data_IF_386292088641
#
_entry.id   IF_386292088641
#
_cell.length_a   1.000
_cell.length_b   1.000
_cell.length_c   1.000
_cell.angle_alpha   90.00
_cell.angle_beta   90.00
_cell.angle_gamma   90.00
#
_symmetry.space_group_name_H-M   'P 1'
#
loop_
_entity.id
_entity.type
_entity.pdbx_description
1 polymer ?
#
# COMPACT_ATOMS: atom_id res chain seq x y z
N UNK A 1 -5.41 24.64 3.39
CA UNK A 1 -6.41 24.60 2.41
C UNK A 1 -5.83 22.96 1.93
N UNK A 2 -4.41 22.20 1.54
CA UNK A 2 -3.63 20.93 1.25
C UNK A 2 -4.46 19.70 2.14
N UNK A 3 -4.48 20.15 3.23
CA UNK A 3 -4.65 19.26 4.53
C UNK A 3 -7.04 18.59 4.16
N UNK A 4 -7.52 19.59 3.41
CA UNK A 4 -8.94 19.71 2.89
C UNK A 4 -9.47 18.79 1.68
N UNK A 5 -8.06 18.73 0.65
CA UNK A 5 -8.43 17.98 -0.49
C UNK A 5 -7.79 16.45 -0.12
N UNK A 6 -6.74 16.04 0.58
CA UNK A 6 -6.34 15.20 1.15
C UNK A 6 -7.86 14.45 1.76
N UNK A 7 -8.15 15.14 2.58
CA UNK A 7 -9.63 14.61 3.09
C UNK A 7 -11.12 14.65 2.39
N UNK A 8 -10.89 14.92 1.50
CA UNK A 8 -12.26 14.51 0.21
C UNK A 8 -11.69 13.28 -0.76
N UNK A 9 -10.51 13.15 -0.73
CA UNK A 9 -10.10 11.69 -1.35
C UNK A 9 -10.46 10.54 -0.34
N UNK A 10 -9.91 11.12 0.68
CA UNK A 10 -10.32 10.19 1.71
C UNK A 10 -11.61 9.35 1.59
N UNK A 11 -12.46 10.50 1.69
CA UNK A 11 -14.30 10.49 1.75
C UNK A 11 -14.09 9.64 0.52
N UNK A 12 -14.08 9.68 -0.17
CA UNK A 12 -14.53 9.17 -1.45
C UNK A 12 -13.94 7.60 -1.39
N UNK A 13 -12.52 7.49 -0.57
CA UNK A 13 -11.90 6.05 -0.68
C UNK A 13 -12.83 5.18 0.54
N UNK A 14 -13.07 5.88 1.70
CA UNK A 14 -13.91 5.83 2.40
C UNK A 14 -15.17 5.08 2.53
N UNK A 15 -16.26 5.14 1.32
CA UNK A 15 -17.63 4.99 0.48
C UNK A 15 -17.16 3.20 0.08
N UNK A 16 -15.87 2.77 0.44
CA UNK A 16 -15.39 1.20 0.66
C UNK A 16 -15.22 0.82 2.44
N UNK A 17 -15.40 1.52 3.31
CA UNK A 17 -14.93 1.22 4.91
C UNK A 17 -16.13 0.27 5.06
N UNK A 18 -16.65 -0.51 4.52
CA UNK A 18 -17.54 -1.63 4.98
C UNK A 18 -16.34 -3.45 4.56
N UNK A 19 -15.35 -2.85 4.01
CA UNK A 19 -14.73 -4.29 3.81
C UNK A 19 -13.52 -4.81 4.42
N UNK A 20 -14.23 -4.73 6.18
CA UNK A 20 -13.04 -5.91 6.77
C UNK A 20 -13.21 -6.73 6.82
N UNK A 21 -12.89 -7.92 6.38
CA UNK A 21 -12.97 -9.15 7.15
C UNK A 21 -12.45 -9.02 8.22
N UNK A 22 -13.06 -9.45 9.49
CA UNK A 22 -12.89 -9.28 10.62
C UNK A 22 -12.36 -10.53 11.26
N UNK A 23 -11.65 -11.42 10.88
CA UNK A 23 -10.66 -12.29 11.09
C UNK A 23 -9.44 -12.68 10.57
N UNK A 24 -8.86 -11.77 9.65
CA UNK A 24 -7.83 -11.66 9.01
C UNK A 24 -6.81 -10.14 9.15
N UNK A 25 -7.88 -9.34 9.03
CA UNK A 25 -7.32 -7.99 9.47
C UNK A 25 -7.70 -7.45 10.87
N UNK A 26 -6.49 -6.83 11.48
CA UNK A 26 -7.20 -6.62 12.85
C UNK A 26 -8.28 -5.74 13.47
N UNK A 27 -9.36 -6.14 14.24
CA UNK A 27 -10.11 -5.00 14.65
C UNK A 27 -9.66 -3.57 15.52
N UNK A 28 -9.67 -3.02 14.68
CA UNK A 28 -9.16 -1.50 14.85
C UNK A 28 -10.32 -0.63 15.23
N UNK A 29 -11.03 -1.41 16.72
CA UNK A 29 -11.63 -0.03 17.34
C UNK A 29 -11.23 1.64 17.37
N UNK A 30 -11.79 2.24 16.84
CA UNK A 30 -11.67 3.65 16.56
C UNK A 30 -11.76 3.67 17.73
N UNK A 31 -11.30 4.40 19.24
CA UNK A 31 -11.78 4.43 20.52
C UNK A 31 -12.14 6.03 20.38
N UNK A 32 -13.04 6.43 20.10
CA UNK A 32 -13.47 7.51 20.56
C UNK A 32 -14.03 7.35 21.84
N UNK A 33 -14.09 8.50 22.49
CA UNK A 33 -14.10 8.69 23.99
C UNK A 33 -15.62 8.57 23.89
N UNK A 34 -16.24 7.43 25.00
CA UNK A 34 -17.65 7.39 26.04
C UNK A 34 -18.48 7.55 25.60
N UNK A 35 -19.43 7.83 24.11
CA UNK A 35 -20.88 7.47 23.65
C UNK A 35 -20.55 6.36 22.89
N UNK A 36 -21.46 5.28 22.74
CA UNK A 36 -21.84 4.48 21.87
C UNK A 36 -22.99 5.24 21.03
N UNK A 37 -22.68 5.90 19.90
CA UNK A 37 -23.50 6.31 18.90
C UNK A 37 -22.97 5.20 17.80
N UNK A 38 -23.96 4.65 17.45
CA UNK A 38 -23.69 3.52 15.91
C UNK A 38 -23.84 4.42 14.64
N UNK A 39 -22.52 4.68 14.61
CA UNK A 39 -22.84 5.22 12.75
C UNK A 39 -22.92 3.94 11.88
N UNK A 40 -23.86 3.70 11.69
CA UNK A 40 -24.52 2.68 10.71
C UNK A 40 -24.00 3.87 9.70
N UNK A 41 -22.85 3.71 9.35
CA UNK A 41 -22.90 4.66 7.39
C UNK A 41 -23.12 3.64 6.60
N UNK A 42 -24.54 4.04 6.15
CA UNK A 42 -25.04 2.79 4.92
C UNK A 42 -24.44 2.96 3.36
N UNK A 43 -23.10 2.70 3.55
CA UNK A 43 -22.84 1.95 1.84
C UNK A 43 -24.27 2.36 1.38
N UNK A 44 -24.34 3.01 0.31
CA UNK A 44 -25.41 2.90 -0.52
C UNK A 44 -26.05 1.70 -1.57
N UNK A 45 -25.75 0.56 -1.25
CA UNK A 45 -25.22 -0.49 -1.86
C UNK A 45 -26.77 -1.30 -1.39
N UNK A 46 -27.41 -1.89 -2.06
CA UNK A 46 -28.03 -2.99 -2.05
C UNK A 46 -27.93 -3.80 -1.64
N UNK A 47 -28.85 -4.78 -1.36
CA UNK A 47 -28.13 -6.36 -0.62
C UNK A 47 -27.65 -7.05 -1.42
N UNK A 48 -27.95 -7.02 -2.54
CA UNK A 48 -28.06 -7.61 -3.65
C UNK A 48 -26.24 -7.13 -4.40
N UNK A 49 -25.82 -5.93 -4.46
CA UNK A 49 -25.06 -5.52 -4.86
C UNK A 49 -23.45 -5.85 -3.65
N UNK A 50 -23.87 -5.43 -2.64
CA UNK A 50 -23.13 -6.11 -1.30
C UNK A 50 -22.67 -7.56 -1.15
N UNK A 51 -23.65 -8.24 -0.89
CA UNK A 51 -23.39 -10.30 -1.46
C UNK A 51 -22.24 -10.12 -2.23
N UNK A 52 -22.29 -9.22 -3.66
CA UNK A 52 -21.57 -9.30 -5.00
C UNK A 52 -19.94 -9.32 -4.38
N UNK A 53 -20.31 -7.79 -3.86
CA UNK A 53 -19.03 -7.14 -3.25
C UNK A 53 -18.08 -8.06 -2.27
N UNK A 54 -18.94 -8.85 -1.09
CA UNK A 54 -18.23 -9.65 -0.22
C UNK A 54 -17.74 -10.68 -0.83
N UNK A 55 -18.11 -11.42 -1.97
CA UNK A 55 -17.66 -12.56 -2.39
C UNK A 55 -16.61 -12.10 -3.46
N UNK A 56 -16.70 -11.05 -4.18
CA UNK A 56 -15.29 -10.88 -4.83
C UNK A 56 -14.31 -10.35 -3.57
N UNK A 57 -14.54 -10.29 -2.71
CA UNK A 57 -13.33 -10.09 -1.52
C UNK A 57 -13.02 -11.34 -0.85
N UNK A 58 -13.62 -12.34 -1.17
CA UNK A 58 -13.64 -13.58 -0.46
C UNK A 58 -12.98 -14.35 -1.31
N UNK A 59 -13.22 -14.05 -3.24
CA UNK A 59 -12.07 -14.67 -4.09
C UNK A 59 -11.06 -13.98 -4.16
N UNK A 60 -10.48 -12.80 -3.88
CA UNK A 60 -9.43 -12.04 -4.34
C UNK A 60 -8.48 -12.81 -3.00
N UNK A 61 -8.98 -13.52 -1.37
CA UNK A 61 -8.60 -13.62 -0.40
C UNK A 61 -8.01 -14.99 -0.91
N UNK A 62 -8.94 -15.62 -1.43
CA UNK A 62 -8.41 -17.05 -1.73
C UNK A 62 -7.35 -17.32 -2.99
N UNK A 63 -7.60 -16.24 -3.94
CA UNK A 63 -6.38 -15.99 -4.88
C UNK A 63 -5.06 -15.53 -4.68
N UNK A 64 -5.04 -14.78 -3.21
CA UNK A 64 -4.02 -13.92 -2.61
C UNK A 64 -3.43 -15.76 -1.63
N UNK A 65 -4.01 -16.66 -1.22
CA UNK A 65 -3.49 -17.59 -0.59
C UNK A 65 -2.67 -18.08 -2.22
N UNK A 66 -3.50 -18.75 -3.00
CA UNK A 66 -3.00 -19.71 -3.84
C UNK A 66 -1.62 -19.08 -4.79
N UNK A 67 -1.58 -17.65 -4.70
CA UNK A 67 -0.05 -17.28 -5.18
C UNK A 67 0.63 -16.88 -4.23
N UNK A 68 0.25 -17.01 -3.19
CA UNK A 68 1.21 -17.53 -1.70
C UNK A 68 2.06 -18.70 -1.79
N UNK A 69 0.94 -19.84 -2.22
CA UNK A 69 1.86 -20.96 -2.51
C UNK A 69 2.46 -21.84 -3.24
N UNK A 70 1.53 -20.70 -4.78
CA UNK A 70 2.32 -21.57 -5.66
C UNK A 70 2.98 -20.10 -6.58
N UNK A 71 2.80 -19.37 -6.38
CA UNK A 71 3.50 -18.23 -7.34
C UNK A 71 2.50 -17.57 -8.40
N UNK A 72 2.52 -16.02 -8.79
CA UNK A 72 1.35 -15.89 -10.04
C UNK A 72 1.73 -16.64 -11.05
N UNK A 73 2.54 -16.88 -11.71
CA UNK A 73 2.63 -17.92 -12.95
C UNK A 73 1.71 -19.15 -12.67
N UNK A 74 1.51 -19.70 -12.02
CA UNK A 74 0.87 -21.11 -11.40
C UNK A 74 -0.90 -20.85 -10.73
N UNK A 75 -1.32 -19.28 -11.13
CA UNK A 75 -2.45 -18.96 -11.09
C UNK A 75 -3.28 -19.51 -12.31
N UNK A 76 -4.36 -19.98 -11.64
CA UNK A 76 -5.48 -20.47 -13.12
C UNK A 76 -6.75 -20.26 -12.15
N UNK A 77 -7.60 -20.05 -13.38
CA UNK A 77 -9.42 -19.95 -12.94
C UNK A 77 -9.74 -20.93 -12.44
N UNK A 78 -9.36 -22.37 -13.04
CA UNK A 78 -9.65 -24.05 -12.61
C UNK A 78 -8.90 -23.90 -11.17
N UNK A 79 -8.01 -23.77 -10.22
CA UNK A 79 -7.21 -23.31 -9.49
C UNK A 79 -8.38 -22.83 -8.51
N UNK A 80 -8.65 -21.61 -8.98
CA UNK A 80 -9.57 -20.93 -8.43
C UNK A 80 -10.59 -20.96 -7.81
N UNK A 81 -11.51 -22.03 -9.07
CA UNK A 81 -13.11 -22.42 -8.48
C UNK A 81 -12.73 -23.76 -7.93
N UNK A 82 -11.86 -24.57 -7.80
CA UNK A 82 -11.42 -25.83 -6.86
C UNK A 82 -11.50 -25.70 -5.41
N UNK A 83 -10.45 -24.43 -5.21
CA UNK A 83 -10.77 -23.73 -3.93
C UNK A 83 -11.55 -22.74 -3.31
N UNK A 84 -12.51 -22.71 -3.75
CA UNK A 84 -13.37 -21.99 -3.73
C UNK A 84 -15.15 -22.72 -3.41
N UNK A 85 -16.23 -22.45 -2.57
CA UNK A 85 -16.99 -22.79 -2.91
C UNK A 85 -18.34 -22.28 -3.53
N UNK A 86 -18.10 -21.50 -4.80
CA UNK A 86 -18.73 -21.10 -5.62
C UNK A 86 -18.86 -21.64 -6.95
N UNK A 87 -19.89 -21.81 -8.10
CA UNK A 87 -19.47 -22.48 -9.73
C UNK A 87 -18.73 -21.44 -9.97
N UNK A 88 -17.99 -22.32 -11.14
CA UNK A 88 -17.76 -21.95 -12.07
C UNK A 88 -18.05 -20.63 -12.44
N UNK A 89 -19.17 -20.73 -13.52
CA UNK A 89 -19.99 -19.69 -13.67
C UNK A 89 -20.09 -18.50 -12.88
N UNK A 90 -20.19 -18.21 -11.59
CA UNK A 90 -20.34 -17.57 -10.61
C UNK A 90 -18.83 -16.84 -10.47
N UNK A 91 -17.32 -17.40 -10.59
CA UNK A 91 -16.36 -17.19 -10.40
C UNK A 91 -15.98 -16.27 -11.65
N UNK A 92 -16.31 -16.37 -13.07
CA UNK A 92 -16.51 -16.09 -14.21
C UNK A 92 -17.45 -14.52 -14.81
N UNK A 93 -18.23 -14.34 -13.82
CA UNK A 93 -18.99 -13.21 -13.24
C UNK A 93 -17.91 -12.70 -12.74
N UNK A 94 -17.58 -12.93 -11.82
CA UNK A 94 -16.28 -11.87 -10.88
C UNK A 94 -15.17 -11.61 -12.22
N UNK A 95 -14.33 -12.14 -12.64
CA UNK A 95 -13.28 -12.13 -13.36
C UNK A 95 -13.12 -13.54 -14.50
N UNK A 96 -13.21 -12.33 -15.57
CA UNK A 96 -13.41 -12.78 -16.97
C UNK A 96 -11.87 -13.70 -17.49
N UNK A 97 -11.14 -13.92 -16.49
CA UNK A 97 -9.58 -14.21 -16.56
C UNK A 97 -8.52 -14.07 -15.68
N UNK A 98 -7.58 -14.85 -15.39
CA UNK A 98 -6.44 -14.84 -14.52
C UNK A 98 -5.67 -13.62 -14.28
N UNK A 99 -5.32 -13.21 -15.52
CA UNK A 99 -4.77 -11.72 -15.75
C UNK A 99 -6.25 -10.57 -14.86
N UNK A 100 -7.50 -10.60 -14.76
CA UNK A 100 -8.30 -9.83 -14.07
C UNK A 100 -7.90 -10.15 -12.87
N UNK A 101 -8.22 -11.42 -12.35
CA UNK A 101 -8.02 -11.72 -10.76
C UNK A 101 -6.50 -11.26 -10.35
N UNK A 102 -5.66 -10.81 -11.13
CA UNK A 102 -4.21 -10.43 -11.09
C UNK A 102 -4.52 -9.09 -11.00
N UNK A 103 -5.00 -7.98 -11.67
CA UNK A 103 -5.21 -6.99 -11.30
C UNK A 103 -6.26 -6.93 -10.38
N UNK A 104 -6.96 -7.94 -9.60
CA UNK A 104 -7.71 -7.53 -8.67
C UNK A 104 -7.04 -7.51 -7.33
N UNK A 105 -5.78 -8.48 -7.64
CA UNK A 105 -5.28 -8.27 -6.16
C UNK A 105 -4.13 -7.32 -6.26
N UNK A 106 -3.83 -6.62 -7.44
CA UNK A 106 -3.07 -5.22 -7.73
C UNK A 106 -3.89 -4.18 -6.86
N UNK A 107 -5.31 -3.74 -7.22
CA UNK A 107 -6.31 -2.85 -6.78
C UNK A 107 -6.13 -3.29 -5.12
N UNK A 108 -6.92 -3.62 -4.63
CA UNK A 108 -6.94 -4.74 -3.48
C UNK A 108 -5.37 -4.32 -2.65
N UNK A 109 -4.15 -4.49 -3.15
CA UNK A 109 -3.11 -3.74 -2.67
C UNK A 109 -3.34 -2.44 -2.51
N UNK A 110 -3.11 -1.50 -3.74
CA UNK A 110 -3.75 0.10 -3.55
C UNK A 110 -4.38 0.90 -2.77
N UNK A 111 -5.26 -0.05 -2.49
CA UNK A 111 -6.27 0.65 -1.81
C UNK A 111 -5.77 0.07 0.20
N UNK A 112 -5.28 -1.24 0.25
CA UNK A 112 -4.67 -1.14 1.63
C UNK A 112 -3.35 -0.08 1.81
N UNK A 113 -2.90 -0.61 0.84
CA UNK A 113 -1.77 0.56 1.03
C UNK A 113 -1.86 2.39 1.61
N UNK A 114 -3.00 2.51 0.61
CA UNK A 114 -3.80 3.81 0.69
C UNK A 114 -4.17 4.31 2.33
N UNK A 115 -4.37 3.32 3.17
CA UNK A 115 -4.47 2.97 4.72
C UNK A 115 -3.11 3.48 5.13
N UNK A 116 -2.04 2.47 4.87
CA UNK A 116 -0.83 3.16 5.25
C UNK A 116 -0.22 4.22 4.95
N UNK A 117 -0.41 5.01 4.12
CA UNK A 117 -0.24 6.30 3.93
C UNK A 117 -1.09 7.67 4.32
N UNK A 118 -2.31 7.04 4.34
CA UNK A 118 -3.13 8.07 4.95
C UNK A 118 -2.55 8.59 6.32
N UNK A 119 -2.49 7.38 7.02
CA UNK A 119 -2.10 7.46 8.72
C UNK A 119 -0.26 8.20 8.40
N UNK A 120 0.71 7.80 7.69
CA UNK A 120 1.82 8.97 7.64
C UNK A 120 1.40 9.98 7.32
N UNK A 121 0.30 10.40 6.34
CA UNK A 121 0.31 12.30 6.01
C UNK A 121 0.33 12.42 6.92
N UNK A 122 -0.53 12.01 8.02
CA UNK A 122 -0.80 12.90 9.33
C UNK A 122 0.23 13.09 10.71
N UNK A 123 1.04 11.84 10.31
CA UNK A 123 2.21 12.44 11.56
C UNK A 123 2.81 13.71 11.50
N UNK A 124 2.93 13.94 12.84
CA UNK A 124 3.68 15.16 13.22
C UNK A 124 4.99 15.07 13.38
N UNK A 125 5.57 15.79 12.07
CA UNK A 125 6.88 16.28 11.95
C UNK A 125 7.00 17.34 10.67
N UNK A 126 8.60 17.41 10.35
CA UNK A 126 9.08 18.48 9.35
C UNK A 126 8.31 17.58 7.48
N UNK A 127 8.44 18.32 6.92
CA UNK A 127 8.23 17.77 5.62
C UNK A 127 8.76 16.49 5.37
N UNK A 128 10.50 16.34 5.49
CA UNK A 128 10.98 15.28 5.37
C UNK A 128 10.61 14.27 6.20
N UNK A 129 10.59 14.38 7.58
CA UNK A 129 9.73 13.91 8.62
C UNK A 129 8.70 12.58 8.18
N UNK A 130 7.75 13.51 7.37
CA UNK A 130 6.58 12.42 6.38
C UNK A 130 6.96 11.75 5.37
N UNK A 131 7.71 11.86 4.60
CA UNK A 131 7.89 11.38 3.65
C UNK A 131 9.03 9.89 4.46
N UNK A 132 9.85 9.82 5.70
CA UNK A 132 10.52 8.96 5.71
C UNK A 132 9.28 8.14 6.73
N UNK A 133 7.85 8.78 7.31
CA UNK A 133 6.59 7.79 7.62
C UNK A 133 6.14 7.15 6.30
N UNK A 134 6.42 7.27 5.74
CA UNK A 134 5.82 6.78 4.16
C UNK A 134 6.61 5.20 3.80
N UNK A 135 8.20 6.01 4.33
CA UNK A 135 8.63 4.58 4.53
C UNK A 135 8.74 3.64 4.82
N UNK A 136 8.47 4.18 6.26
CA UNK A 136 8.52 3.07 7.33
C UNK A 136 6.85 2.63 7.34
N UNK A 137 5.53 3.24 6.93
CA UNK A 137 4.07 2.32 6.51
C UNK A 137 4.69 1.48 5.34
N UNK A 138 5.29 1.94 4.25
CA UNK A 138 5.26 1.10 3.32
C UNK A 138 6.02 -0.19 3.65
N UNK A 139 7.01 -0.09 4.71
CA UNK A 139 8.10 -1.43 4.81
C UNK A 139 7.12 -2.31 5.43
N UNK A 140 6.27 -1.70 6.49
CA UNK A 140 5.37 -2.12 7.87
C UNK A 140 4.23 -3.22 6.86
N UNK A 141 3.37 -2.32 5.50
CA UNK A 141 2.51 -3.00 4.67
C UNK A 141 3.39 -4.01 3.85
N UNK A 142 4.18 -4.12 3.22
CA UNK A 142 5.06 -5.31 2.56
C UNK A 142 5.79 -6.15 3.20
N UNK A 143 5.97 -6.23 5.16
CA UNK A 143 6.03 -7.15 5.20
C UNK A 143 4.67 -7.83 5.89
N UNK A 144 3.48 -7.27 5.94
CA UNK A 144 2.38 -7.81 6.48
C UNK A 144 1.68 -8.83 5.33
N UNK A 145 1.84 -8.32 4.10
CA UNK A 145 1.14 -8.48 3.00
C UNK A 145 2.33 -8.52 1.70
N UNK A 146 3.41 -9.39 2.02
CA UNK A 146 4.17 -10.08 0.92
C UNK A 146 4.01 -10.37 -0.22
N UNK A 147 2.95 -10.69 -0.45
CA UNK A 147 2.21 -11.30 -1.85
C UNK A 147 1.69 -9.74 -2.64
N UNK A 148 1.27 -9.25 -2.06
CA UNK A 148 0.06 -8.05 -2.45
C UNK A 148 1.76 -6.85 -2.68
N UNK A 149 2.43 -6.62 -1.98
CA UNK A 149 3.34 -5.75 -2.40
C UNK A 149 4.24 -6.15 -3.57
N UNK A 150 4.25 -7.31 -3.98
CA UNK A 150 4.58 -7.16 -5.54
C UNK A 150 4.00 -7.42 -6.58
N UNK A 151 2.72 -7.41 -6.53
CA UNK A 151 1.43 -7.66 -7.72
C UNK A 151 1.69 -6.24 -8.43
N UNK A 152 2.17 -5.03 -8.23
CA UNK A 152 2.60 -3.74 -8.70
C UNK A 152 3.23 -4.25 -9.96
N UNK A 153 4.38 -4.91 -10.30
CA UNK A 153 5.17 -5.62 -11.09
C UNK A 153 4.40 -6.20 -12.08
N UNK A 154 3.92 -7.40 -11.60
CA UNK A 154 3.21 -8.59 -11.94
C UNK A 154 2.19 -7.92 -13.36
N UNK A 155 1.17 -6.93 -12.49
CA UNK A 155 -0.43 -6.19 -13.20
C UNK A 155 0.30 -5.66 -14.11
N UNK A 156 1.23 -4.84 -14.37
CA UNK A 156 1.62 -3.81 -14.69
C UNK A 156 2.41 -4.40 -16.18
N UNK A 157 2.32 -5.95 -16.27
CA UNK A 157 3.07 -6.09 -17.56
C UNK A 157 2.08 -6.28 -18.29
N UNK A 158 2.66 -6.22 -19.71
CA UNK A 158 1.71 -6.40 -21.27
C UNK A 158 0.99 -7.39 -21.32
N UNK A 159 1.25 -8.51 -21.09
CA UNK A 159 0.90 -9.67 -20.96
C UNK A 159 -1.02 -9.69 -20.12
N UNK A 160 -0.82 -9.20 -18.87
CA UNK A 160 -1.63 -8.87 -17.95
C UNK A 160 -2.84 -7.77 -18.30
N UNK A 161 -2.17 -6.59 -18.62
CA UNK A 161 -2.99 -5.45 -19.25
C UNK A 161 -3.76 -5.59 -20.71
N UNK A 162 -3.52 -6.47 -21.45
CA UNK A 162 -4.04 -6.89 -22.60
C UNK A 162 -5.48 -7.86 -22.51
N UNK A 163 -5.18 -8.47 -21.38
CA UNK A 163 -6.38 -9.46 -20.77
C UNK A 163 -7.14 -9.22 -19.74
N UNK A 164 -6.73 -7.77 -19.22
CA UNK A 164 -7.54 -7.80 -18.12
C UNK A 164 -9.09 -6.70 -18.53
N UNK A 165 -10.00 -6.78 -17.98
CA UNK A 165 -11.27 -6.15 -17.84
C UNK A 165 -11.02 -4.74 -18.28
N UNK A 166 -11.65 -4.39 -18.95
CA UNK A 166 -11.54 -2.33 -19.07
C UNK A 166 -11.89 -1.58 -17.82
N UNK A 167 -12.91 -2.27 -16.98
CA UNK A 167 -13.47 -1.52 -15.69
C UNK A 167 -12.27 -1.90 -14.93
N UNK A 168 -11.45 -2.97 -14.56
CA UNK A 168 -10.40 -3.12 -13.71
C UNK A 168 -9.51 -2.10 -14.02
N UNK A 169 -8.86 -2.14 -15.41
CA UNK A 169 -7.84 -1.09 -16.33
C UNK A 169 -7.89 -0.01 -15.93
N UNK A 170 -9.51 0.49 -15.90
CA UNK A 170 -9.75 1.73 -15.58
C UNK A 170 -9.90 2.27 -13.73
N UNK A 171 -10.56 1.29 -13.03
CA UNK A 171 -9.78 1.26 -11.54
C UNK A 171 -8.76 1.24 -11.16
N UNK A 172 -7.78 0.71 -11.81
CA UNK A 172 -6.55 0.76 -11.15
C UNK A 172 -5.17 1.82 -11.86
N UNK A 173 -6.14 2.56 -13.11
CA UNK A 173 -5.72 3.77 -13.09
C UNK A 173 -6.25 4.96 -12.75
N UNK A 174 -7.28 5.04 -11.89
CA UNK A 174 -7.76 5.78 -10.93
C UNK A 174 -7.20 5.85 -9.49
N UNK A 175 -7.25 4.94 -9.41
CA UNK A 175 -5.99 4.71 -8.12
C UNK A 175 -4.91 4.91 -7.90
N UNK A 176 -3.89 4.75 -9.32
CA UNK A 176 -2.69 4.92 -9.21
C UNK A 176 -2.85 6.37 -9.18
N UNK A 177 -3.61 7.29 -9.95
CA UNK A 177 -3.14 8.49 -9.68
C UNK A 177 -3.84 9.50 -8.76
N UNK A 178 -4.76 9.07 -8.07
CA UNK A 178 -4.90 9.08 -6.61
C UNK A 178 -3.60 9.12 -5.50
N UNK A 179 -2.98 7.77 -5.22
CA UNK A 179 -1.25 8.04 -4.94
C UNK A 179 -0.43 8.72 -5.41
N UNK A 180 -0.35 8.74 -6.51
CA UNK A 180 0.53 9.81 -7.09
C UNK A 180 0.41 11.15 -6.94
N UNK A 181 -0.96 11.49 -6.85
CA UNK A 181 -1.37 13.23 -6.65
C UNK A 181 -1.04 13.62 -4.90
N UNK A 182 -1.37 12.44 -4.55
CA UNK A 182 -1.05 13.00 -3.07
C UNK A 182 0.39 12.79 -2.92
N UNK A 183 1.61 11.42 -3.51
CA UNK A 183 3.09 11.94 -2.81
C UNK A 183 3.65 13.35 -3.80
N UNK A 184 3.27 13.54 -5.05
CA UNK A 184 3.11 14.95 -5.49
C UNK A 184 2.79 16.39 -4.73
N UNK A 185 1.71 15.90 -3.89
CA UNK A 185 1.67 17.05 -2.85
C UNK A 185 2.53 17.47 -1.82
N UNK A 186 2.92 15.66 -1.16
CA UNK A 186 4.11 16.12 0.05
C UNK A 186 5.50 16.95 -0.55
N UNK A 187 5.75 16.20 -2.31
CA UNK A 187 6.74 16.94 -2.60
C UNK A 187 6.81 18.48 -3.01
N UNK A 188 5.36 19.10 -3.17
CA UNK A 188 5.14 20.49 -3.72
C UNK A 188 5.06 20.92 -1.92
N UNK A 189 4.82 20.66 -1.17
CA UNK A 189 4.38 20.99 0.60
C UNK A 189 6.26 21.49 0.52
N UNK A 190 7.13 20.20 0.33
CA UNK A 190 8.13 20.59 0.60
C UNK A 190 8.80 21.62 0.23
N UNK A 191 8.45 22.22 -1.04
CA UNK A 191 9.15 23.33 -2.03
C UNK A 191 8.33 24.03 -1.65
N UNK A 192 7.08 24.30 -1.13
CA UNK A 192 6.96 25.47 -0.34
C UNK A 192 7.31 25.99 0.94
N UNK A 193 7.40 24.83 1.86
CA UNK A 193 7.84 25.12 3.42
C UNK A 193 9.88 26.24 2.70
N UNK A 194 10.45 25.40 1.95
CA UNK A 194 11.60 25.68 1.71
C UNK A 194 12.52 24.66 2.23
N UNK A 195 12.17 23.29 2.61
CA UNK A 195 12.98 22.49 2.66
C UNK A 195 13.65 21.23 1.56
N UNK A 196 12.93 21.78 0.70
CA UNK A 196 13.47 21.32 -0.77
C UNK A 196 13.30 22.27 -1.43
N UNK A 197 14.28 22.42 -3.04
CA UNK A 197 14.30 23.09 -4.24
C UNK A 197 14.53 22.00 -5.06
N UNK A 198 13.72 22.58 -6.29
CA UNK A 198 13.78 21.64 -7.53
C UNK A 198 14.99 22.05 -8.00
N UNK A 199 15.34 21.49 -8.55
CA UNK A 199 16.62 21.66 -10.02
C UNK A 199 16.29 21.79 -11.15
N UNK A 200 16.75 22.26 -12.04
CA UNK A 200 16.28 22.76 -13.64
C UNK A 200 15.96 21.41 -14.24
N UNK A 201 16.40 19.76 -13.85
CA UNK A 201 16.60 18.71 -14.35
C UNK A 201 15.53 17.67 -13.48
N UNK A 202 15.18 18.19 -12.05
CA UNK A 202 14.73 17.23 -11.06
C UNK A 202 13.15 17.99 -10.62
N UNK A 203 12.09 17.41 -11.41
CA UNK A 203 10.96 17.74 -10.95
C UNK A 203 9.79 17.14 -9.59
N UNK A 204 8.96 16.90 -9.58
CA UNK A 204 8.15 16.46 -8.61
C UNK A 204 7.61 14.59 -8.82
N UNK A 205 7.56 14.65 -10.10
CA UNK A 205 7.53 13.75 -10.94
C UNK A 205 8.63 12.56 -10.51
N UNK A 206 10.04 13.04 -11.10
CA UNK A 206 10.91 12.31 -11.17
C UNK A 206 11.55 12.09 -8.86
N UNK A 207 11.02 13.11 -8.58
CA UNK A 207 11.45 12.60 -6.88
C UNK A 207 10.19 11.67 -6.32
N UNK A 208 8.99 11.79 -6.89
CA UNK A 208 8.16 11.10 -6.51
C UNK A 208 8.68 8.98 -6.96
N UNK A 209 8.93 9.11 -8.33
CA UNK A 209 9.57 8.07 -8.91
C UNK A 209 10.70 7.47 -8.17
N UNK A 210 12.20 7.99 -7.73
CA UNK A 210 12.83 8.09 -7.46
C UNK A 210 12.32 7.46 -5.55
N UNK A 211 12.07 7.70 -4.76
CA UNK A 211 11.30 7.36 -3.63
C UNK A 211 10.65 5.63 -3.63
N UNK A 212 9.66 6.11 -4.63
CA UNK A 212 8.93 4.71 -5.25
C UNK A 212 9.65 3.83 -5.23
N UNK A 213 10.90 4.10 -6.48
CA UNK A 213 11.86 2.60 -6.61
C UNK A 213 12.85 2.11 -5.29
N UNK A 214 13.00 3.08 -4.61
CA UNK A 214 13.63 2.64 -3.50
C UNK A 214 13.29 2.13 -2.17
N UNK A 215 11.84 2.35 -1.72
CA UNK A 215 10.94 2.11 -1.24
C UNK A 215 10.45 0.47 -1.83
N UNK A 216 9.88 0.66 -3.09
CA UNK A 216 9.73 -0.88 -3.44
C UNK A 216 10.32 -1.43 -3.78
N UNK A 217 11.88 -1.33 -3.95
CA UNK A 217 12.93 -2.25 -4.63
C UNK A 217 13.55 -2.54 -3.21
N UNK A 218 14.16 -1.52 -2.62
CA UNK A 218 14.67 -2.29 -0.55
C UNK A 218 13.67 -3.47 -0.49
N UNK A 219 12.53 -3.04 -0.44
CA UNK A 219 11.59 -4.01 0.73
C UNK A 219 11.20 -5.60 -0.35
N UNK A 220 11.36 -5.06 -1.34
CA UNK A 220 11.07 -6.49 -2.71
C UNK A 220 12.31 -7.61 -2.49
N UNK A 221 13.46 -6.75 -2.80
CA UNK A 221 15.03 -7.36 -2.19
C UNK A 221 15.03 -7.75 -0.73
N UNK A 222 14.72 -7.36 0.05
CA UNK A 222 14.59 -7.68 1.20
C UNK A 222 13.96 -8.84 1.63
N UNK A 223 12.50 -9.30 0.82
CA UNK A 223 12.04 -10.24 0.94
C UNK A 223 12.10 -11.25 0.12
N UNK A 224 12.19 -11.30 -1.38
CA UNK A 224 12.36 -12.24 -1.97
C UNK A 224 13.54 -12.70 -2.51
N UNK A 225 14.84 -11.71 -2.06
CA UNK A 225 16.51 -12.09 -2.37
C UNK A 225 17.14 -12.45 -1.23
N UNK A 226 16.38 -13.54 -0.40
CA UNK A 226 17.11 -13.53 0.60
C UNK A 226 18.59 -14.65 0.73
N UNK A 227 18.72 -15.11 -0.37
CA UNK A 227 19.87 -16.13 -0.76
C UNK A 227 20.68 -15.24 -1.97
N UNK A 228 20.41 -14.13 -1.73
CA UNK A 228 21.41 -13.30 -2.94
C UNK A 228 22.71 -12.38 -1.42
N UNK A 229 23.91 -12.51 -2.12
CA UNK A 229 24.83 -12.19 -1.12
C UNK A 229 25.33 -10.76 -0.96
N UNK A 230 24.59 -10.61 -1.22
CA UNK A 230 23.93 -8.53 -1.24
C UNK A 230 23.23 -8.46 0.11
N UNK A 231 22.27 -9.09 -0.05
CA UNK A 231 21.11 -8.80 1.06
C UNK A 231 21.44 -9.86 2.48
N UNK A 232 22.66 -11.16 2.06
CA UNK A 232 22.96 -11.57 3.71
C UNK A 232 23.82 -11.17 4.32
N UNK A 233 24.62 -9.78 3.56
CA UNK A 233 25.36 -9.02 4.09
C UNK A 233 25.06 -7.64 5.39
N UNK A 234 23.68 -7.44 5.04
CA UNK A 234 22.82 -6.41 5.49
C UNK A 234 22.07 -6.91 6.86
N UNK A 235 23.37 -6.24 7.48
CA UNK A 235 22.49 -6.54 9.17
C UNK A 235 21.97 -5.49 9.98
N UNK A 236 22.02 -4.32 9.27
CA UNK A 236 21.47 -3.03 10.31
C UNK A 236 19.85 -3.09 9.76
N UNK A 237 19.32 -2.79 10.68
CA UNK A 237 17.40 -3.20 10.83
C UNK A 237 17.18 -1.85 10.44
N UNK A 238 17.93 -0.69 9.82
CA UNK A 238 17.52 0.37 9.35
C UNK A 238 18.22 0.55 8.02
N UNK A 239 18.38 -0.61 7.05
CA UNK A 239 18.70 -0.57 6.07
C UNK A 239 17.77 0.04 4.60
N UNK A 240 16.65 -0.18 4.91
CA UNK A 240 15.73 0.84 4.02
C UNK A 240 15.61 2.33 4.67
N UNK A 241 15.96 2.73 5.63
CA UNK A 241 16.41 3.95 6.52
C UNK A 241 17.47 4.54 5.36
N UNK A 242 18.48 3.75 5.28
CA UNK A 242 19.66 4.40 5.04
C UNK A 242 19.62 4.70 3.30
N UNK A 243 18.75 3.86 2.72
CA UNK A 243 18.75 4.19 1.75
C UNK A 243 17.92 5.30 1.26
N UNK A 244 16.59 5.43 2.03
CA UNK A 244 16.08 6.73 1.91
C UNK A 244 16.53 7.63 2.06
N UNK A 245 17.84 7.81 3.06
CA UNK A 245 18.17 9.05 3.37
C UNK A 245 19.34 9.63 2.57
N UNK A 246 19.87 8.43 1.98
CA UNK A 246 21.10 8.51 0.68
C UNK A 246 20.18 9.46 -0.10
N UNK A 247 19.02 8.81 -0.99
CA UNK A 247 17.93 9.70 -1.85
C UNK A 247 17.91 11.41 -1.24
N UNK A 248 17.35 11.16 -0.34
CA UNK A 248 16.60 12.73 0.01
C UNK A 248 17.84 13.64 0.43
N UNK A 249 18.98 13.45 0.76
CA UNK A 249 20.26 13.95 1.32
C UNK A 249 20.72 14.52 0.01
N UNK A 250 20.89 13.29 -1.40
CA UNK A 250 21.26 13.60 -2.34
C UNK A 250 20.52 14.85 -3.04
N UNK A 251 19.04 15.01 -2.62
CA UNK A 251 18.20 15.76 -2.85
C UNK A 251 18.07 17.23 -2.75
N UNK A 252 18.89 17.15 -1.72
CA UNK A 252 18.98 18.39 -0.76
C UNK A 252 17.84 18.71 0.38
N UNK A 253 17.38 17.45 0.48
CA UNK A 253 15.66 17.85 1.56
C UNK A 253 16.38 17.51 2.74
N UNK A 254 15.73 19.03 3.27
CA UNK A 254 16.27 19.21 4.66
C UNK A 254 15.45 19.03 5.89
N UNK A 255 15.88 18.58 7.11
CA UNK A 255 17.42 18.78 7.37
C UNK A 255 17.78 17.64 7.14
N UNK A 256 18.81 17.95 6.83
CA UNK A 256 20.17 16.72 6.34
C UNK A 256 20.35 15.43 7.22
N UNK A 257 20.44 14.42 6.78
CA UNK A 257 20.63 13.06 7.96
C UNK A 257 22.03 13.42 8.88
N UNK A 258 22.71 14.13 8.14
CA UNK A 258 23.95 14.80 9.56
C UNK A 258 23.26 15.61 10.51
N UNK A 259 22.30 16.31 10.63
CA UNK A 259 21.46 17.38 11.24
C UNK A 259 20.75 16.82 12.06
N UNK A 260 19.56 15.36 11.76
CA UNK A 260 18.67 15.19 12.43
C UNK A 260 18.86 12.98 12.56
N UNK A 261 18.41 12.67 13.48
CA UNK A 261 18.16 11.48 13.78
C UNK A 261 16.92 11.12 13.38
N UNK A 262 17.10 10.59 11.71
CA UNK A 262 15.77 9.49 11.13
C UNK A 262 15.78 8.77 11.92
N UNK A 263 16.64 7.49 12.46
CA UNK A 263 16.19 6.75 13.51
C UNK A 263 15.32 6.96 14.40
N UNK A 264 15.25 7.67 15.33
CA UNK A 264 14.64 8.30 16.30
C UNK A 264 12.75 8.40 15.53
N UNK A 265 12.99 9.38 14.71
CA UNK A 265 11.64 9.32 13.79
C UNK A 265 11.42 8.41 12.86
N UNK A 266 11.93 7.05 12.63
CA UNK A 266 11.82 5.72 12.64
C UNK A 266 11.01 5.45 13.51
N UNK A 267 11.73 4.80 14.99
CA UNK A 267 11.06 4.92 16.23
C UNK A 267 9.39 5.46 16.49
N UNK A 268 9.53 6.28 16.61
CA UNK A 268 8.08 7.19 16.45
C UNK A 268 7.24 6.78 15.85
N UNK A 269 7.67 7.03 14.27
CA UNK A 269 6.43 6.58 13.45
C UNK A 269 5.82 5.03 13.49
N UNK A 270 6.93 3.89 13.89
CA UNK A 270 6.52 2.61 14.61
C UNK A 270 5.99 2.83 15.92
N UNK A 271 6.48 3.58 16.88
CA UNK A 271 5.29 3.97 17.72
C UNK A 271 3.76 4.29 18.33
N UNK A 272 3.61 5.58 17.21
CA UNK A 272 2.65 6.37 17.17
C UNK A 272 1.70 5.98 16.19
N UNK A 273 2.29 4.86 14.95
CA UNK A 273 1.16 5.15 13.83
C UNK A 273 1.05 3.56 14.11
N UNK A 274 1.64 2.66 14.39
CA UNK A 274 2.14 1.23 13.85
C UNK A 274 2.06 0.20 15.06
N UNK A 275 2.29 0.31 16.25
CA UNK A 275 2.17 -0.30 17.46
C UNK A 275 1.62 -1.75 16.95
N UNK A 276 0.24 -1.81 16.92
CA UNK A 276 -0.27 -2.77 16.67
C UNK A 276 0.32 -3.81 15.42
N UNK A 277 0.41 -3.15 14.56
CA UNK A 277 1.26 -3.64 13.07
C UNK A 277 2.35 -4.66 13.34
N UNK A 278 3.32 -4.14 14.35
CA UNK A 278 4.59 -4.31 14.67
C UNK A 278 4.16 -5.60 15.46
N UNK A 279 3.85 -5.44 16.58
CA UNK A 279 3.40 -6.34 17.40
C UNK A 279 3.14 -7.72 16.71
N UNK A 280 2.01 -7.57 15.88
CA UNK A 280 2.08 -8.98 15.13
C UNK A 280 2.67 -9.31 13.89
N UNK A 281 4.00 -8.44 13.94
CA UNK A 281 4.60 -8.94 13.07
C UNK A 281 5.69 -9.45 13.68
N UNK A 282 6.06 -9.44 15.00
CA UNK A 282 6.72 -10.14 15.95
C UNK A 282 6.25 -11.20 16.59
N UNK A 283 4.53 -11.29 16.77
CA UNK A 283 4.32 -13.15 16.69
C UNK A 283 4.54 -13.71 15.67
N UNK A 284 4.72 -13.51 14.15
CA UNK A 284 4.59 -14.13 13.37
C UNK A 284 5.99 -14.18 12.01
N UNK A 285 7.17 -13.70 13.59
CA UNK A 285 8.48 -13.80 12.90
C UNK A 285 8.73 -12.88 11.52
N UNK A 286 8.04 -12.32 11.34
CA UNK A 286 8.29 -11.39 10.15
C UNK A 286 8.71 -9.77 10.19
#
# INVERSE_FOLDING_TARGET
MVTFLFYIIVLQLSGVCGYTDQRIMFNFRCKKDGKRDGCRVSSGLTKKQQAIADREVELIQLAKLLVQEQGFANLTMDKLTSASSYSKGTIYNHFCSKEDVILALCIHSLKSEAIFFERTANFDGNTREKIIAMHVGYRIYARMEPVLSTCAIVAKTPWVLEKASPERLNELNRLEEEVISGADALVNNAVECGDLKFSPAIGADAIVFANWSIAFGSNALAQNASNSRCIQRIQDPFSVLHNANMLLDGLGWAPLSTEWDYRKTWRRVEQELFSEEIAYLETVNR
#
